data_IF_560098135294
#
_entry.id   IF_560098135294
#
_cell.length_a   1.000
_cell.length_b   1.000
_cell.length_c   1.000
_cell.angle_alpha   90.00
_cell.angle_beta   90.00
_cell.angle_gamma   90.00
#
_symmetry.space_group_name_H-M   'P 1'
#
loop_
_entity.id
_entity.type
_entity.pdbx_description
1 polymer ?
#
# COMPACT_ATOMS: atom_id res chain seq x y z
N UNK A 1 13.18 15.67 -44.99
CA UNK A 1 14.57 15.90 -44.14
C UNK A 1 14.67 15.50 -42.41
N UNK A 2 13.73 17.22 -42.19
CA UNK A 2 13.64 17.78 -40.76
C UNK A 2 12.81 16.82 -39.90
N UNK A 3 11.46 16.46 -40.10
CA UNK A 3 10.73 15.64 -39.56
C UNK A 3 11.06 14.16 -38.97
N UNK A 4 12.00 13.36 -39.40
CA UNK A 4 12.98 12.46 -38.77
C UNK A 4 14.08 12.08 -37.71
N UNK A 5 14.26 13.18 -38.22
CA UNK A 5 15.19 13.95 -36.90
C UNK A 5 14.88 14.27 -35.76
N UNK A 6 13.80 15.21 -35.83
CA UNK A 6 12.99 15.47 -34.70
C UNK A 6 12.10 14.63 -34.05
N UNK A 7 11.75 13.39 -34.46
CA UNK A 7 11.58 11.89 -34.23
C UNK A 7 12.40 11.40 -33.25
N UNK A 8 13.26 11.07 -33.95
CA UNK A 8 14.61 10.12 -33.06
C UNK A 8 14.87 11.10 -31.72
N UNK A 9 15.41 12.21 -32.07
CA UNK A 9 15.84 12.77 -30.70
C UNK A 9 14.27 13.42 -29.55
N UNK A 10 13.37 13.14 -29.79
CA UNK A 10 12.22 13.15 -28.96
C UNK A 10 12.10 11.19 -28.60
N UNK A 11 12.39 10.24 -29.36
CA UNK A 11 12.34 9.00 -28.63
C UNK A 11 13.78 8.79 -28.05
N UNK A 12 15.21 9.27 -28.75
CA UNK A 12 15.99 9.06 -26.80
C UNK A 12 15.62 10.01 -26.34
N UNK A 13 15.09 11.60 -25.94
CA UNK A 13 14.81 11.97 -24.79
C UNK A 13 13.74 10.87 -23.45
N UNK A 14 12.68 10.35 -24.72
CA UNK A 14 11.69 9.81 -23.73
C UNK A 14 12.85 8.46 -23.38
N UNK A 15 13.49 7.55 -23.73
CA UNK A 15 14.60 6.41 -23.79
C UNK A 15 14.65 6.57 -22.12
N UNK A 16 16.21 8.01 -22.29
CA UNK A 16 16.61 8.75 -21.16
C UNK A 16 15.38 8.61 -19.98
N UNK A 17 14.43 9.49 -20.50
CA UNK A 17 13.48 9.78 -18.82
C UNK A 17 12.85 8.83 -18.76
N UNK A 18 12.72 7.16 -19.35
CA UNK A 18 12.72 5.93 -19.16
C UNK A 18 13.37 5.42 -18.25
N UNK A 19 14.69 5.35 -18.75
CA UNK A 19 16.03 5.03 -18.03
C UNK A 19 16.10 5.43 -16.57
N UNK A 20 16.32 6.77 -16.42
CA UNK A 20 15.68 7.41 -15.29
C UNK A 20 14.81 7.28 -14.21
N UNK A 21 13.59 7.24 -14.84
CA UNK A 21 12.40 6.11 -13.87
C UNK A 21 12.65 5.65 -13.49
N UNK A 22 13.27 3.77 -14.46
CA UNK A 22 13.74 2.69 -13.28
C UNK A 22 14.62 3.13 -12.52
N UNK A 23 15.69 3.67 -12.73
CA UNK A 23 16.54 4.01 -11.58
C UNK A 23 15.66 4.52 -10.09
N UNK A 24 15.38 5.23 -10.18
CA UNK A 24 13.93 5.77 -9.50
C UNK A 24 13.75 4.89 -8.80
N UNK A 25 12.98 4.09 -9.78
CA UNK A 25 11.90 3.02 -8.95
C UNK A 25 12.61 1.96 -8.37
N UNK A 26 13.71 1.35 -8.88
CA UNK A 26 14.86 0.48 -8.45
C UNK A 26 15.19 0.98 -6.88
N UNK A 27 15.89 1.94 -6.99
CA UNK A 27 15.75 2.71 -5.42
C UNK A 27 14.63 2.76 -4.65
N UNK A 28 13.70 3.19 -4.90
CA UNK A 28 12.46 3.11 -4.26
C UNK A 28 11.80 1.58 -3.51
N UNK A 29 12.49 0.73 -4.98
CA UNK A 29 11.83 -0.99 -4.19
C UNK A 29 12.68 -1.48 -3.62
N UNK A 30 14.11 -0.87 -3.43
CA UNK A 30 15.20 -1.08 -2.46
C UNK A 30 14.94 -0.67 -1.27
N UNK A 31 14.02 0.24 -0.85
CA UNK A 31 13.64 0.67 0.25
C UNK A 31 13.84 -0.41 1.36
N UNK A 32 13.99 -0.89 2.28
CA UNK A 32 13.15 -1.10 3.43
C UNK A 32 12.43 -0.71 4.20
N UNK A 33 11.21 -0.73 4.37
CA UNK A 33 10.61 0.11 4.93
C UNK A 33 10.11 -0.34 6.63
N UNK A 34 10.65 -1.69 6.61
CA UNK A 34 10.41 -1.74 8.43
C UNK A 34 11.55 -0.92 9.04
N UNK A 35 13.00 -1.15 8.65
CA UNK A 35 13.68 -0.20 9.32
C UNK A 35 13.42 0.83 9.38
N UNK A 36 13.04 1.75 8.04
CA UNK A 36 12.29 2.96 7.95
C UNK A 36 11.29 3.61 9.59
N UNK A 37 10.49 2.04 9.06
CA UNK A 37 9.49 2.43 10.50
C UNK A 37 9.76 2.41 12.14
N UNK A 38 10.75 1.33 11.94
CA UNK A 38 11.40 0.95 13.21
C UNK A 38 12.04 2.07 13.94
N UNK A 39 13.10 2.89 13.20
CA UNK A 39 13.90 3.90 12.94
C UNK A 39 13.18 5.48 13.25
N UNK A 40 11.77 5.50 12.91
CA UNK A 40 11.43 6.66 12.52
C UNK A 40 10.68 6.83 14.35
N UNK A 41 10.54 8.37 14.60
CA UNK A 41 9.80 8.62 16.06
C UNK A 41 8.32 8.73 15.54
N UNK A 42 7.65 8.99 16.88
CA UNK A 42 6.28 9.12 16.71
C UNK A 42 5.35 9.82 16.09
N UNK A 43 5.97 11.22 15.29
CA UNK A 43 5.63 12.18 14.81
C UNK A 43 5.93 11.65 12.76
N UNK A 44 6.69 11.38 12.71
CA UNK A 44 7.93 10.52 11.40
C UNK A 44 6.64 9.44 11.06
N UNK A 45 6.45 8.75 12.08
CA UNK A 45 5.66 7.61 11.79
C UNK A 45 4.05 7.80 11.36
N UNK A 46 3.74 9.02 12.30
CA UNK A 46 2.40 9.49 11.99
C UNK A 46 2.40 10.07 10.49
N UNK A 47 3.26 10.34 9.83
CA UNK A 47 3.26 10.82 8.88
C UNK A 47 3.44 9.55 7.80
N UNK A 48 4.41 8.83 8.02
CA UNK A 48 4.27 7.54 7.20
C UNK A 48 2.77 6.90 6.96
N UNK A 49 1.92 7.16 8.30
CA UNK A 49 0.66 6.74 8.03
C UNK A 49 -0.31 7.50 7.40
N UNK A 50 0.02 8.68 7.31
CA UNK A 50 -1.17 9.81 6.30
C UNK A 50 -0.66 9.65 5.22
N UNK A 51 0.77 9.63 4.57
CA UNK A 51 1.16 9.20 3.43
C UNK A 51 0.84 7.99 2.56
N UNK A 52 0.99 7.14 3.55
CA UNK A 52 0.81 5.85 2.69
C UNK A 52 -0.50 5.16 3.36
N UNK A 53 -1.37 6.11 3.79
CA UNK A 53 -2.52 4.73 3.92
C UNK A 53 -4.01 5.68 3.97
N UNK A 54 -4.88 5.96 2.59
CA UNK A 54 -5.61 6.18 2.21
C UNK A 54 -6.74 6.22 3.32
N UNK A 55 -7.42 5.04 3.54
CA UNK A 55 -8.35 5.20 4.16
C UNK A 55 -8.20 3.26 4.90
N UNK A 56 -8.92 3.54 6.58
CA UNK A 56 -9.17 2.07 6.89
C UNK A 56 -10.71 2.15 7.76
N UNK A 57 -11.16 0.99 7.17
CA UNK A 57 -12.34 0.68 7.44
C UNK A 57 -12.88 -0.46 8.53
N UNK A 58 -13.38 -0.08 9.53
CA UNK A 58 -13.85 -0.82 10.89
C UNK A 58 -15.24 -1.70 10.31
N UNK A 59 -14.96 -3.10 10.47
CA UNK A 59 -15.84 -3.97 10.66
C UNK A 59 -15.64 -4.70 12.33
N UNK A 60 -17.28 -5.76 12.52
CA UNK A 60 -16.70 -6.25 13.59
C UNK A 60 -16.31 -7.29 13.74
N UNK A 61 -15.89 -8.13 12.61
CA UNK A 61 -14.48 -9.16 12.59
C UNK A 61 -13.31 -8.15 12.07
N UNK A 62 -12.75 -7.54 11.50
CA UNK A 62 -12.03 -7.09 10.50
C UNK A 62 -11.52 -5.53 10.10
N UNK A 63 -10.40 -5.28 9.95
CA UNK A 63 -10.35 -4.00 9.42
C UNK A 63 -10.10 -3.95 7.76
N UNK A 64 -10.87 -3.42 6.68
CA UNK A 64 -9.94 -2.89 5.59
C UNK A 64 -9.48 -2.21 5.71
N UNK A 65 -7.85 -2.24 5.06
CA UNK A 65 -6.90 -0.84 5.09
C UNK A 65 -6.64 -0.85 3.68
N UNK A 66 -7.07 1.03 2.69
CA UNK A 66 -6.85 0.86 1.60
C UNK A 66 -5.14 1.85 1.87
N UNK A 67 -4.43 1.48 0.72
CA UNK A 67 -3.05 1.71 1.26
C UNK A 67 -2.87 2.19 -0.56
N UNK A 68 -2.18 3.50 -0.68
CA UNK A 68 -1.62 4.01 -1.59
C UNK A 68 -1.14 3.13 -2.93
N UNK A 69 -1.89 2.99 -3.96
CA UNK A 69 -1.45 2.32 -4.92
C UNK A 69 -1.14 1.02 -4.98
N UNK A 70 -1.95 0.23 -4.09
CA UNK A 70 -2.02 -1.25 -3.66
C UNK A 70 -3.52 -1.11 -3.31
N UNK A 71 -3.86 -2.64 -3.56
CA UNK A 71 -5.36 -3.47 -3.35
C UNK A 71 -5.40 -3.60 -1.68
N UNK A 72 -7.02 -3.21 -1.26
CA UNK A 72 -7.45 -3.13 0.13
C UNK A 72 -7.22 -4.23 0.42
N UNK A 73 -6.23 -4.42 1.75
CA UNK A 73 -6.01 -5.07 2.74
C UNK A 73 -6.82 -5.69 3.43
N UNK A 74 -7.34 -6.88 4.25
CA UNK A 74 -8.34 -7.53 4.61
C UNK A 74 -7.29 -7.73 6.01
N UNK A 75 -7.30 -7.30 7.50
CA UNK A 75 -6.46 -7.33 8.49
C UNK A 75 -7.27 -7.59 9.47
N UNK A 76 -7.53 -9.40 9.93
CA UNK A 76 -8.26 -9.78 11.09
C UNK A 76 -8.02 -9.08 12.56
N UNK A 77 -9.00 -8.79 13.30
CA UNK A 77 -8.47 -8.05 14.76
C UNK A 77 -7.74 -9.06 15.09
N UNK A 78 -8.01 -10.42 14.98
CA UNK A 78 -6.52 -11.03 15.93
C UNK A 78 -5.27 -10.47 15.33
N UNK A 79 -4.99 -10.47 13.90
CA UNK A 79 -3.55 -10.10 13.74
C UNK A 79 -2.99 -8.59 14.33
N UNK A 80 -4.03 -7.93 14.70
CA UNK A 80 -3.34 -6.74 15.31
C UNK A 80 -3.64 -6.80 17.10
N UNK A 81 -3.43 -7.54 17.52
CA UNK A 81 -3.98 -7.69 18.96
C UNK A 81 -5.24 -7.50 19.72
N UNK A 82 -6.05 -7.78 19.07
CA UNK A 82 -7.54 -6.96 19.16
C UNK A 82 -8.40 -8.26 19.11
N UNK A 83 -9.21 -8.68 19.95
CA UNK A 83 -10.49 -9.82 20.43
C UNK A 83 -11.38 -9.44 19.47
N UNK A 84 -12.09 -10.72 18.49
CA UNK A 84 -13.45 -10.22 18.22
C UNK A 84 -14.45 -9.81 19.39
N UNK A 85 -15.25 -8.73 19.04
CA UNK A 85 -16.52 -8.51 20.33
C UNK A 85 -16.71 -9.72 20.85
N UNK A 86 -17.22 -9.83 21.84
CA UNK A 86 -17.68 -11.00 22.77
C UNK A 86 -19.47 -11.11 22.29
N UNK A 87 -19.52 -12.38 21.37
CA UNK A 87 -20.89 -12.80 20.82
C UNK A 87 -20.81 -13.00 19.02
N UNK A 88 -19.61 -12.46 18.87
CA UNK A 88 -19.87 -13.16 17.27
C UNK A 88 -19.60 -14.95 17.26
N UNK A 89 -19.81 -15.30 18.35
CA UNK A 89 -19.61 -17.02 18.08
C UNK A 89 -20.82 -16.88 16.79
N UNK A 90 -20.33 -17.72 16.09
CA UNK A 90 -21.05 -18.67 14.69
C UNK A 90 -22.82 -18.91 15.04
N UNK A 91 -23.61 -18.21 15.35
CA UNK A 91 -24.82 -18.75 15.44
C UNK A 91 -25.50 -19.57 13.82
N UNK A 92 -25.15 -20.55 14.57
CA UNK A 92 -25.80 -22.19 13.97
C UNK A 92 -27.09 -21.65 14.18
N UNK A 93 -27.93 -21.20 13.57
CA UNK A 93 -29.25 -21.52 13.05
C UNK A 93 -29.24 -22.94 12.79
N UNK A 94 -30.26 -23.76 13.61
CA UNK A 94 -30.16 -24.32 14.01
C UNK A 94 -31.54 -25.13 12.92
N UNK A 95 -31.75 -25.51 11.98
CA UNK A 95 -33.08 -26.11 11.19
C UNK A 95 -33.16 -27.37 11.63
N UNK A 96 -34.27 -27.41 12.64
CA UNK A 96 -34.53 -28.66 13.15
C UNK A 96 -35.29 -29.63 12.23
N UNK A 97 -35.25 -30.52 11.97
CA UNK A 97 -35.76 -31.82 11.44
C UNK A 97 -36.43 -31.82 10.18
#
# INVERSE_FOLDING_TARGET
MGRLRQRAQRDAERSELAERFEEVADLVASVDITTVWDEADDRERRVLIEDLVDAVYVYPDHLRVVACGAPPLKVELTEVGRRPPAGMGNVRVGGGT
#
